data_IF_855203968202
#
_entry.id   IF_855203968202
#
_cell.length_a   1.000
_cell.length_b   1.000
_cell.length_c   1.000
_cell.angle_alpha   90.00
_cell.angle_beta   90.00
_cell.angle_gamma   90.00
#
_symmetry.space_group_name_H-M   'P 1'
#
loop_
_entity.id
_entity.type
_entity.pdbx_description
1 polymer ?
#
# COMPACT_ATOMS: atom_id res chain seq x y z
N UNK A 1 -72.38 -21.04 -8.80
CA UNK A 1 -71.39 -20.44 -7.93
C UNK A 1 -70.56 -21.01 -7.92
N UNK A 2 -68.87 -20.39 -8.69
CA UNK A 2 -67.46 -20.25 -8.44
C UNK A 2 -66.99 -21.32 -7.35
N UNK A 3 -66.06 -22.55 -8.52
CA UNK A 3 -64.93 -22.48 -7.72
C UNK A 3 -63.63 -23.09 -9.11
N UNK A 4 -62.95 -22.09 -9.84
CA UNK A 4 -61.91 -22.53 -10.97
C UNK A 4 -60.88 -23.28 -10.39
N UNK A 5 -60.33 -24.18 -11.16
CA UNK A 5 -58.59 -25.34 -10.42
C UNK A 5 -57.89 -24.75 -11.21
N UNK A 6 -57.14 -23.65 -10.77
CA UNK A 6 -56.24 -22.90 -11.29
C UNK A 6 -54.97 -23.89 -12.15
N UNK A 7 -54.61 -23.79 -13.07
CA UNK A 7 -53.29 -25.25 -13.22
C UNK A 7 -52.17 -24.02 -12.95
N UNK A 8 -51.83 -24.17 -12.11
CA UNK A 8 -49.73 -24.01 -11.54
C UNK A 8 -48.96 -24.42 -12.92
N UNK A 9 -49.09 -23.12 -14.20
CA UNK A 9 -47.88 -23.60 -15.07
C UNK A 9 -46.44 -22.67 -13.95
N UNK A 10 -45.81 -24.47 -13.24
CA UNK A 10 -44.66 -24.15 -13.04
C UNK A 10 -43.50 -23.83 -14.12
N UNK A 11 -43.19 -22.32 -14.04
CA UNK A 11 -41.95 -22.41 -14.98
C UNK A 11 -40.71 -22.44 -14.34
N UNK A 12 -39.85 -24.11 -15.31
CA UNK A 12 -38.73 -24.11 -14.71
C UNK A 12 -37.62 -23.14 -15.56
N UNK A 13 -36.92 -22.49 -15.29
CA UNK A 13 -35.98 -21.72 -15.49
C UNK A 13 -34.97 -22.63 -15.17
N UNK A 14 -34.60 -23.15 -16.66
CA UNK A 14 -32.99 -23.72 -16.49
C UNK A 14 -32.05 -22.58 -16.81
N UNK A 15 -31.59 -22.34 -16.03
CA UNK A 15 -30.07 -21.72 -16.19
C UNK A 15 -29.28 -22.39 -16.25
N UNK A 16 -29.05 -22.33 -17.66
CA UNK A 16 -27.83 -23.15 -17.92
C UNK A 16 -26.39 -22.32 -17.92
N UNK A 17 -25.31 -22.86 -16.93
CA UNK A 17 -24.39 -22.23 -16.30
C UNK A 17 -23.48 -22.65 -17.08
N UNK A 18 -23.48 -22.36 -18.62
CA UNK A 18 -22.31 -22.63 -19.26
C UNK A 18 -21.09 -21.53 -18.93
N UNK A 19 -20.36 -21.96 -18.47
CA UNK A 19 -18.22 -21.94 -18.22
C UNK A 19 -18.14 -20.44 -18.33
N UNK A 20 -18.57 -20.09 -17.11
CA UNK A 20 -17.77 -19.03 -16.23
C UNK A 20 -16.53 -19.72 -16.04
N UNK A 21 -15.53 -20.09 -16.86
CA UNK A 21 -13.89 -20.21 -16.34
C UNK A 21 -13.50 -19.60 -15.68
N UNK A 22 -12.80 -19.24 -14.85
CA UNK A 22 -11.77 -18.55 -13.76
C UNK A 22 -11.03 -17.91 -14.79
N UNK A 23 -11.06 -16.45 -15.19
CA UNK A 23 -9.99 -16.16 -16.00
C UNK A 23 -8.78 -16.37 -15.65
N UNK A 24 -7.87 -17.10 -16.30
CA UNK A 24 -6.38 -17.64 -16.11
C UNK A 24 -5.58 -16.31 -15.43
N UNK A 25 -5.22 -16.07 -14.07
CA UNK A 25 -4.73 -15.05 -13.71
C UNK A 25 -3.30 -14.83 -14.54
N UNK A 26 -3.55 -13.26 -15.25
CA UNK A 26 -2.31 -12.62 -16.21
C UNK A 26 -0.98 -13.05 -15.68
N UNK A 27 -0.39 -13.64 -16.42
CA UNK A 27 1.62 -13.83 -16.11
C UNK A 27 2.17 -12.79 -15.81
N UNK A 28 2.87 -12.46 -14.59
CA UNK A 28 3.43 -11.24 -13.90
C UNK A 28 4.39 -10.63 -14.70
N UNK A 29 4.70 -8.94 -15.43
CA UNK A 29 5.61 -8.22 -16.19
C UNK A 29 6.80 -8.75 -15.11
N UNK A 30 7.62 -9.17 -15.43
CA UNK A 30 9.06 -8.96 -15.19
C UNK A 30 10.07 -7.88 -15.59
N UNK A 31 10.51 -7.14 -14.23
CA UNK A 31 10.72 -5.83 -14.54
C UNK A 31 12.28 -5.36 -14.57
N UNK A 32 13.05 -5.71 -15.87
CA UNK A 32 14.23 -5.59 -16.11
C UNK A 32 15.08 -4.74 -15.17
N UNK A 33 14.58 -3.28 -15.60
CA UNK A 33 15.22 -2.03 -15.32
C UNK A 33 13.96 -1.43 -14.79
N UNK A 34 14.20 -0.34 -13.43
CA UNK A 34 13.04 0.49 -12.95
C UNK A 34 12.61 1.42 -14.08
N UNK A 35 11.05 1.02 -14.05
CA UNK A 35 10.08 1.80 -14.62
C UNK A 35 10.15 3.33 -14.15
N UNK A 36 10.43 4.47 -15.00
CA UNK A 36 10.60 6.01 -14.62
C UNK A 36 9.10 6.46 -14.87
N UNK A 37 8.28 6.92 -14.06
CA UNK A 37 7.31 7.60 -14.35
C UNK A 37 7.31 8.97 -14.51
N UNK A 38 7.63 9.72 -15.85
CA UNK A 38 7.56 11.19 -15.87
C UNK A 38 6.86 12.55 -14.52
N UNK A 39 7.83 13.30 -15.01
CA UNK A 39 6.60 14.22 -13.68
C UNK A 39 5.54 15.37 -13.82
N UNK A 40 4.44 15.10 -13.42
CA UNK A 40 3.11 14.92 -13.97
C UNK A 40 2.16 13.87 -14.50
N UNK A 41 2.92 12.57 -15.05
CA UNK A 41 2.54 11.97 -15.96
C UNK A 41 1.91 10.69 -15.07
N UNK A 42 1.16 9.95 -15.76
CA UNK A 42 0.50 8.99 -15.00
C UNK A 42 0.89 7.68 -15.47
N UNK A 43 0.77 6.10 -14.71
CA UNK A 43 1.70 4.87 -15.27
C UNK A 43 -0.01 4.22 -14.35
N UNK A 44 -0.63 3.43 -15.54
CA UNK A 44 -1.71 3.13 -14.96
C UNK A 44 -1.35 1.94 -15.69
N UNK A 45 -1.47 0.65 -14.24
CA UNK A 45 -1.36 -0.84 -14.59
C UNK A 45 -2.26 -1.84 -15.14
N UNK A 46 -3.28 -1.30 -15.17
CA UNK A 46 -5.16 -2.02 -15.67
C UNK A 46 -4.74 -3.30 -14.82
N UNK A 47 -4.35 -3.00 -13.15
CA UNK A 47 -4.61 -4.62 -12.84
C UNK A 47 -3.35 -5.78 -13.03
N UNK A 48 -2.65 -5.36 -13.70
CA UNK A 48 -1.39 -6.22 -13.87
C UNK A 48 -0.80 -6.48 -13.06
N UNK A 49 0.55 -7.40 -12.87
CA UNK A 49 0.95 -7.55 -11.80
C UNK A 49 2.62 -7.70 -12.02
N UNK A 50 3.39 -6.75 -11.69
CA UNK A 50 4.86 -6.24 -11.43
C UNK A 50 5.86 -6.81 -10.65
N UNK A 51 6.38 -7.92 -11.52
CA UNK A 51 8.03 -7.92 -10.45
C UNK A 51 9.38 -7.72 -11.15
N UNK A 52 9.58 -7.69 -9.87
CA UNK A 52 11.03 -7.50 -9.93
C UNK A 52 12.15 -8.80 -10.99
N UNK A 53 13.28 -7.98 -11.24
CA UNK A 53 14.04 -9.38 -12.20
C UNK A 53 15.46 -9.13 -10.86
N UNK A 54 15.30 -10.25 -9.79
CA UNK A 54 16.37 -10.56 -8.91
C UNK A 54 17.73 -10.19 -9.44
N UNK A 55 18.19 -10.29 -10.79
CA UNK A 55 19.59 -10.42 -11.24
C UNK A 55 19.91 -8.54 -11.48
N UNK A 56 18.94 -8.06 -11.83
CA UNK A 56 19.02 -6.68 -11.92
C UNK A 56 18.47 -5.28 -11.00
N UNK A 57 17.33 -5.70 -10.25
CA UNK A 57 16.57 -5.08 -9.13
C UNK A 57 16.56 -5.44 -7.88
N UNK A 58 16.42 -6.43 -7.57
CA UNK A 58 16.97 -7.57 -6.80
C UNK A 58 15.79 -8.26 -5.95
N UNK A 59 16.07 -8.78 -4.95
CA UNK A 59 15.54 -10.28 -4.39
C UNK A 59 14.12 -10.00 -3.72
N UNK A 60 14.01 -8.85 -3.20
CA UNK A 60 13.20 -8.31 -2.51
C UNK A 60 13.58 -8.70 -0.50
N UNK A 61 14.91 -9.04 -0.43
CA UNK A 61 15.95 -9.49 1.23
C UNK A 61 15.70 -7.69 1.71
N UNK A 62 16.29 -7.98 2.78
CA UNK A 62 17.33 -6.82 3.51
C UNK A 62 18.39 -5.87 2.63
N UNK A 63 18.51 -6.37 1.32
CA UNK A 63 19.87 -5.80 1.17
C UNK A 63 19.59 -4.52 0.83
N UNK A 64 20.06 -3.15 1.20
CA UNK A 64 19.73 -2.00 1.41
C UNK A 64 19.96 -1.38 -0.17
N UNK A 65 20.38 -1.95 -1.08
CA UNK A 65 21.69 -1.60 -2.47
C UNK A 65 20.39 -1.98 -3.40
N UNK A 66 19.20 -2.67 -3.38
CA UNK A 66 17.90 -3.18 -4.32
C UNK A 66 17.96 -1.63 -5.25
N UNK A 67 17.08 -2.10 -6.11
CA UNK A 67 16.46 -0.56 -7.01
C UNK A 67 15.05 -1.01 -7.20
N UNK A 68 14.32 -0.02 -7.11
CA UNK A 68 13.08 0.48 -7.15
C UNK A 68 12.62 0.13 -8.50
N UNK A 69 11.33 -0.83 -8.44
CA UNK A 69 10.46 -1.45 -9.28
C UNK A 69 9.85 -0.38 -10.26
N UNK A 70 9.48 1.23 -9.47
CA UNK A 70 8.95 2.09 -10.45
C UNK A 70 9.82 3.57 -9.17
N UNK A 71 10.13 4.34 -9.81
CA UNK A 71 10.84 6.02 -9.75
C UNK A 71 9.55 6.85 -10.37
N UNK A 72 9.01 7.78 -9.05
CA UNK A 72 8.02 8.81 -9.75
C UNK A 72 8.72 9.87 -9.77
N UNK A 73 8.70 10.56 -10.38
CA UNK A 73 8.99 12.05 -10.73
C UNK A 73 8.32 12.29 -10.05
N UNK A 74 8.55 14.20 -9.73
CA UNK A 74 6.98 14.96 -8.94
C UNK A 74 6.46 15.37 -9.69
N UNK A 75 5.18 15.06 -8.74
CA UNK A 75 3.71 15.53 -9.72
C UNK A 75 3.37 13.83 -10.49
N UNK A 76 4.02 12.94 -10.15
CA UNK A 76 3.91 11.61 -11.12
C UNK A 76 2.50 10.70 -10.16
N UNK A 77 1.91 9.84 -11.27
CA UNK A 77 0.98 8.96 -10.57
C UNK A 77 1.28 7.59 -11.12
N UNK A 78 1.35 6.32 -9.62
CA UNK A 78 0.49 5.08 -10.15
C UNK A 78 -0.59 4.59 -9.69
N UNK A 79 -0.87 3.65 -10.41
CA UNK A 79 -2.43 3.72 -10.26
C UNK A 79 -2.94 2.42 -10.82
N UNK A 80 -3.35 1.45 -10.04
CA UNK A 80 -4.16 -0.12 -10.98
C UNK A 80 -2.80 -1.12 -10.38
N UNK A 81 -2.03 -1.16 -9.82
CA UNK A 81 -1.16 -1.86 -10.00
C UNK A 81 -0.53 -3.09 -8.88
N UNK A 82 -0.49 -3.55 -8.91
CA UNK A 82 -0.05 -5.41 -8.02
C UNK A 82 1.61 -5.40 -8.87
N UNK A 83 2.33 -5.19 -7.32
CA UNK A 83 3.60 -5.40 -7.23
C UNK A 83 4.06 -7.11 -6.07
N UNK A 84 4.41 -8.11 -6.93
CA UNK A 84 4.58 -9.58 -6.67
C UNK A 84 6.20 -9.29 -6.28
N UNK A 85 5.89 -10.63 -5.76
CA UNK A 85 7.61 -11.29 -5.69
C UNK A 85 8.76 -11.48 -6.44
N UNK A 86 10.02 -11.20 -6.92
CA UNK A 86 10.77 -10.12 -5.45
C UNK A 86 9.99 -8.93 -5.93
N UNK A 87 9.87 -7.71 -4.37
CA UNK A 87 9.11 -6.72 -4.44
C UNK A 87 10.35 -5.64 -4.65
N UNK A 88 11.67 -6.35 -4.72
CA UNK A 88 13.00 -5.66 -4.67
C UNK A 88 13.11 -4.12 -3.42
N UNK A 89 13.09 -2.93 -3.90
CA UNK A 89 13.10 -1.66 -3.07
C UNK A 89 11.83 -0.65 -3.86
N UNK A 90 10.69 -2.05 -4.21
CA UNK A 90 9.35 -1.27 -4.35
C UNK A 90 9.03 -0.27 -5.37
N UNK A 91 9.15 0.86 -4.51
CA UNK A 91 8.47 2.54 -5.43
C UNK A 91 9.23 3.39 -5.01
N UNK A 92 10.16 4.23 -5.87
CA UNK A 92 10.15 5.38 -4.99
C UNK A 92 9.83 6.59 -5.46
N UNK A 93 9.90 7.77 -4.63
CA UNK A 93 8.91 9.12 -5.47
C UNK A 93 9.53 10.28 -4.86
N UNK A 94 9.95 10.81 -5.52
CA UNK A 94 10.77 11.84 -5.36
C UNK A 94 10.38 13.61 -5.84
N UNK A 95 9.48 13.95 -4.89
CA UNK A 95 8.71 15.01 -4.56
C UNK A 95 7.38 14.23 -3.99
N UNK A 96 6.29 15.17 -4.44
CA UNK A 96 4.59 15.09 -4.58
C UNK A 96 4.42 13.71 -5.14
N UNK A 97 3.63 12.94 -4.98
CA UNK A 97 3.31 11.68 -5.99
C UNK A 97 2.09 11.18 -5.04
N UNK A 98 1.04 10.22 -5.99
CA UNK A 98 -0.07 10.21 -6.09
C UNK A 98 -0.10 8.06 -6.21
N UNK A 99 -0.56 7.75 -5.68
CA UNK A 99 0.12 5.83 -5.26
C UNK A 99 -2.21 5.84 -5.46
N UNK A 100 -2.58 5.27 -6.10
CA UNK A 100 -4.06 5.07 -6.09
C UNK A 100 -4.10 3.31 -6.73
N UNK A 101 -4.77 2.69 -5.46
CA UNK A 101 -5.39 1.42 -5.93
C UNK A 101 -4.27 0.26 -6.13
N UNK A 102 -3.12 0.47 -5.59
CA UNK A 102 -1.52 -0.20 -5.35
C UNK A 102 -1.30 -1.15 -4.65
N UNK A 103 -1.23 -2.66 -4.87
CA UNK A 103 -1.22 -4.03 -3.68
C UNK A 103 -0.21 -4.23 -4.37
N UNK A 104 0.89 -4.65 -2.91
CA UNK A 104 2.41 -5.53 -2.82
C UNK A 104 2.30 -6.17 -2.53
N UNK A 105 1.77 -7.55 -3.26
CA UNK A 105 1.44 -9.01 -2.58
C UNK A 105 2.44 -9.25 -1.55
N UNK A 106 3.76 -8.96 -2.03
CA UNK A 106 4.50 -9.20 -1.25
C UNK A 106 5.56 -8.24 -1.18
N UNK A 107 6.20 -7.86 0.22
CA UNK A 107 6.73 -6.01 -0.13
C UNK A 107 8.26 -6.74 0.32
N UNK A 108 9.21 -6.27 -0.49
CA UNK A 108 10.84 -6.25 -0.50
C UNK A 108 11.36 -6.07 0.41
N UNK A 109 12.57 -5.08 0.44
CA UNK A 109 13.34 -4.10 1.39
C UNK A 109 12.10 -2.98 1.62
N UNK A 110 11.67 -2.43 1.09
CA UNK A 110 10.48 -1.23 1.18
C UNK A 110 9.16 -1.75 0.09
N UNK A 111 8.14 -1.20 0.49
CA UNK A 111 7.27 -1.16 -0.38
C UNK A 111 7.36 0.06 -1.29
N UNK A 112 7.41 1.68 -0.33
CA UNK A 112 7.64 3.14 -0.89
C UNK A 112 8.52 3.56 -0.01
N UNK A 113 9.90 4.37 -0.72
CA UNK A 113 10.25 5.55 -0.48
C UNK A 113 9.67 6.64 -0.59
N UNK A 114 10.01 7.87 0.13
CA UNK A 114 9.78 9.26 0.22
C UNK A 114 11.32 9.76 -0.29
N UNK A 115 11.82 9.57 -1.69
CA UNK A 115 13.32 10.33 -1.56
C UNK A 115 13.46 11.31 -1.55
N UNK A 116 12.66 12.44 -2.11
CA UNK A 116 13.19 14.07 -2.08
C UNK A 116 11.37 14.70 -1.31
N UNK A 117 12.02 15.89 -0.81
CA UNK A 117 10.96 16.41 0.14
C UNK A 117 9.31 16.58 -0.70
N UNK A 118 8.25 16.59 -0.05
CA UNK A 118 7.00 16.50 -0.97
C UNK A 118 5.77 15.54 -0.02
N UNK A 119 4.72 15.69 -0.72
CA UNK A 119 3.61 14.96 -0.61
C UNK A 119 3.36 13.89 -1.09
N UNK A 120 3.26 12.56 -0.65
CA UNK A 120 2.60 10.91 -0.96
C UNK A 120 1.67 11.16 -0.46
N UNK A 121 0.53 11.06 -1.45
CA UNK A 121 -0.49 10.64 -1.01
C UNK A 121 -1.24 9.26 -1.80
N UNK A 122 -1.34 8.34 -0.98
CA UNK A 122 -1.94 6.56 -0.81
C UNK A 122 -3.28 6.54 -1.09
N UNK A 123 -4.31 5.97 -1.39
CA UNK A 123 -5.45 5.40 -1.32
C UNK A 123 -5.75 4.45 -2.06
N UNK A 124 -6.53 3.63 -1.57
CA UNK A 124 -6.97 2.35 -2.17
C UNK A 124 -5.62 1.23 -1.72
N UNK A 125 -5.84 -0.27 -1.94
CA UNK A 125 -4.82 -1.23 -1.75
C UNK A 125 -4.45 -1.48 -1.14
N UNK A 126 -3.36 -2.29 -1.09
CA UNK A 126 -2.15 -2.95 0.52
C UNK A 126 -1.22 -3.39 0.29
N UNK A 127 -0.66 -3.18 1.41
CA UNK A 127 0.72 -4.17 1.13
C UNK A 127 0.87 -5.31 2.58
N UNK A 128 1.35 -6.00 2.02
CA UNK A 128 1.65 -7.69 2.62
C UNK A 128 3.13 -8.22 3.07
N UNK A 129 3.29 -8.86 4.08
CA UNK A 129 4.61 -9.61 4.32
C UNK A 129 5.91 -8.58 4.79
N UNK A 130 5.62 -7.85 4.85
CA UNK A 130 6.73 -6.30 5.22
C UNK A 130 7.65 -7.07 5.80
N UNK A 131 8.66 -7.06 5.88
CA UNK A 131 10.00 -7.92 6.74
C UNK A 131 9.98 -6.34 8.06
N UNK A 132 10.33 -5.24 7.36
CA UNK A 132 10.71 -4.77 8.24
C UNK A 132 9.66 -3.21 8.23
N UNK A 133 9.92 -2.57 6.78
CA UNK A 133 8.42 -1.06 6.50
C UNK A 133 7.87 -1.30 5.67
N UNK A 134 6.45 -0.80 5.65
CA UNK A 134 6.00 -0.34 4.42
C UNK A 134 6.46 1.06 4.03
N UNK A 135 6.26 1.66 4.60
CA UNK A 135 6.76 3.33 3.63
C UNK A 135 7.71 3.73 4.44
N UNK A 136 8.83 3.63 3.78
CA UNK A 136 9.98 4.67 4.52
C UNK A 136 9.91 6.39 3.97
N UNK A 137 10.06 7.30 4.60
CA UNK A 137 10.27 8.50 4.63
C UNK A 137 11.79 8.93 5.18
N UNK A 138 12.60 9.08 3.62
CA UNK A 138 14.00 9.75 3.84
C UNK A 138 14.43 11.14 2.98
N UNK A 139 12.93 12.06 3.44
CA UNK A 139 12.51 13.58 3.47
C UNK A 139 11.70 14.23 4.37
N UNK A 140 12.18 15.77 4.44
CA UNK A 140 10.73 16.37 4.85
C UNK A 140 8.94 16.04 4.21
N UNK A 141 8.53 16.00 4.55
CA UNK A 141 7.13 15.88 3.93
C UNK A 141 6.03 15.25 4.48
N UNK A 142 4.84 15.14 3.95
CA UNK A 142 3.83 14.33 4.02
C UNK A 142 3.67 12.82 3.51
N UNK A 143 3.07 12.23 4.52
CA UNK A 143 2.97 10.59 3.80
C UNK A 143 1.05 10.63 4.22
N UNK A 144 0.18 11.07 3.37
CA UNK A 144 -0.91 10.41 3.38
C UNK A 144 -1.67 9.01 2.41
N UNK A 145 -2.09 8.41 4.07
CA UNK A 145 -2.84 7.17 3.98
C UNK A 145 -3.81 7.03 4.20
N UNK A 146 -5.03 6.62 2.97
CA UNK A 146 -6.54 6.80 3.03
C UNK A 146 -6.88 4.89 2.52
N UNK A 147 -7.88 4.51 3.17
CA UNK A 147 -8.75 3.40 2.36
C UNK A 147 -7.55 2.38 2.22
N UNK A 148 -6.55 2.14 3.02
CA UNK A 148 -5.52 0.77 2.87
C UNK A 148 -5.94 -0.37 3.84
N UNK A 149 -5.32 -1.39 3.06
CA UNK A 149 -4.84 -2.61 3.94
C UNK A 149 -3.51 -2.97 4.25
N UNK A 150 -3.32 -3.51 5.68
CA UNK A 150 -1.70 -3.59 5.83
C UNK A 150 -1.88 -4.67 6.58
N UNK A 151 -0.93 -5.57 6.03
CA UNK A 151 -1.24 -7.13 6.84
C UNK A 151 0.22 -7.74 7.18
N UNK A 152 1.01 -8.68 8.02
CA UNK A 152 2.27 -9.05 8.38
C UNK A 152 3.12 -8.14 8.11
N UNK A 153 3.32 -6.71 8.53
CA UNK A 153 4.29 -6.07 8.84
C UNK A 153 4.95 -5.40 9.82
N UNK A 154 6.57 -5.31 9.59
CA UNK A 154 7.12 -4.83 10.47
C UNK A 154 6.64 -3.45 11.25
N UNK A 155 6.82 -2.27 10.30
CA UNK A 155 5.99 -0.60 10.65
C UNK A 155 5.39 -0.25 9.43
N UNK A 156 3.75 0.16 9.46
CA UNK A 156 3.63 1.04 8.46
C UNK A 156 4.00 2.13 7.63
N UNK A 157 4.72 3.18 8.96
CA UNK A 157 5.74 4.42 8.38
C UNK A 157 6.75 4.52 8.85
N UNK A 158 8.23 4.79 8.77
CA UNK A 158 9.09 5.03 9.04
C UNK A 158 9.89 6.02 8.54
N UNK A 159 9.97 7.08 9.46
CA UNK A 159 10.80 8.53 9.13
C UNK A 159 12.06 7.83 9.17
N UNK A 160 13.13 8.01 8.49
CA UNK A 160 14.39 7.95 8.42
C UNK A 160 15.52 7.62 10.03
N UNK A 161 15.85 6.85 9.85
CA UNK A 161 16.30 6.74 11.37
C UNK A 161 17.50 7.87 12.00
N UNK A 162 17.13 8.59 13.17
CA UNK A 162 18.03 9.36 13.71
C UNK A 162 18.26 10.70 12.75
N UNK A 163 16.88 10.99 12.12
CA UNK A 163 17.00 12.12 11.06
C UNK A 163 15.97 13.07 12.40
N UNK A 164 15.99 14.45 12.32
CA UNK A 164 15.23 15.25 13.09
C UNK A 164 14.32 16.18 12.15
N UNK A 165 14.78 16.32 10.49
CA UNK A 165 13.27 16.89 9.86
C UNK A 165 12.25 16.92 10.20
N UNK A 166 11.14 17.41 9.92
CA UNK A 166 9.69 17.16 9.95
C UNK A 166 8.80 16.46 9.21
N UNK A 167 8.32 15.10 9.97
CA UNK A 167 7.41 14.25 8.35
C UNK A 167 5.70 14.56 9.38
N UNK A 168 4.79 14.94 8.19
CA UNK A 168 3.45 14.51 8.87
C UNK A 168 3.11 13.02 8.54
N UNK A 169 2.55 12.60 9.35
CA UNK A 169 1.87 11.07 8.81
C UNK A 169 0.29 11.17 9.13
N UNK A 170 -0.13 10.47 7.79
CA UNK A 170 -1.81 10.64 8.40
C UNK A 170 -2.06 8.89 7.37
N UNK A 171 -3.41 8.60 8.52
CA UNK A 171 -3.75 7.14 8.29
C UNK A 171 -5.61 7.44 8.67
N UNK A 172 -5.99 7.07 7.02
CA UNK A 172 -7.72 7.32 7.18
C UNK A 172 -8.25 5.99 6.97
N UNK A 173 -9.17 5.79 7.34
CA UNK A 173 -10.07 4.88 7.05
C UNK A 173 -9.60 3.72 6.58
N UNK A 174 -8.76 2.94 7.52
CA UNK A 174 -7.87 1.46 7.00
C UNK A 174 -8.02 0.40 7.70
N UNK A 175 -7.21 -0.83 7.10
CA UNK A 175 -7.34 -1.87 7.82
C UNK A 175 -5.80 -2.18 8.23
N UNK A 176 -5.26 -2.44 9.67
CA UNK A 176 -3.75 -2.31 10.02
C UNK A 176 -4.13 -3.87 10.61
N UNK A 177 -3.23 -4.86 10.33
CA UNK A 177 -3.31 -6.24 11.14
C UNK A 177 -1.77 -6.98 11.09
N UNK A 178 -1.20 -7.25 12.34
CA UNK A 178 -0.29 -8.29 12.81
C UNK A 178 0.93 -7.50 12.46
N UNK A 179 1.24 -6.64 12.81
CA UNK A 179 2.09 -5.17 13.07
C UNK A 179 3.30 -5.80 14.36
N UNK A 180 4.64 -5.89 13.77
CA UNK A 180 5.92 -6.34 14.68
C UNK A 180 6.50 -5.64 15.45
N UNK A 181 6.08 -4.38 14.88
CA UNK A 181 6.86 -2.93 15.80
C UNK A 181 6.03 -1.82 16.55
N UNK A 182 5.21 -1.06 15.01
CA UNK A 182 4.22 0.41 15.23
C UNK A 182 3.72 0.61 13.93
N UNK A 183 2.54 1.27 13.82
CA UNK A 183 2.10 1.99 12.66
C UNK A 183 3.00 2.96 12.23
N UNK A 184 3.24 4.13 13.10
CA UNK A 184 3.86 4.96 12.46
C UNK A 184 5.62 5.42 13.57
N UNK A 185 6.28 5.19 13.25
CA UNK A 185 7.68 5.53 13.66
C UNK A 185 8.68 6.77 13.07
N UNK A 186 9.33 7.84 14.30
CA UNK A 186 9.84 8.84 14.17
C UNK A 186 10.83 8.93 15.17
N UNK A 187 11.88 9.56 14.88
CA UNK A 187 13.12 10.28 16.28
C UNK A 187 12.85 11.80 16.00
N UNK A 188 12.05 12.31 15.27
CA UNK A 188 12.19 14.07 15.36
C UNK A 188 11.33 14.14 16.02
N UNK A 189 11.53 15.25 16.67
CA UNK A 189 10.62 15.94 18.03
C UNK A 189 9.62 16.54 17.34
N UNK A 190 9.98 16.85 16.06
CA UNK A 190 8.63 17.65 15.12
C UNK A 190 7.89 17.55 14.21
N UNK A 191 7.75 16.09 13.97
CA UNK A 191 7.64 15.09 13.31
C UNK A 191 5.84 14.90 13.52
N UNK A 192 5.22 14.77 13.41
CA UNK A 192 3.54 14.46 14.00
C UNK A 192 2.80 13.28 12.99
N UNK A 193 1.82 12.85 13.67
CA UNK A 193 0.78 11.65 13.38
C UNK A 193 -0.34 11.79 13.90
N UNK A 194 -1.13 11.29 12.35
CA UNK A 194 -2.68 11.36 13.07
C UNK A 194 -3.16 9.72 12.35
N UNK A 195 -3.88 9.42 13.22
CA UNK A 195 -4.81 7.97 12.45
C UNK A 195 -6.76 8.24 13.34
N UNK A 196 -6.93 8.12 11.78
CA UNK A 196 -8.52 8.26 12.15
C UNK A 196 -9.55 7.04 11.43
N UNK A 197 -10.66 6.57 12.12
CA UNK A 197 -11.33 5.88 11.27
C UNK A 197 -10.62 4.17 11.39
N UNK A 198 -9.57 3.99 11.60
CA UNK A 198 -8.83 3.03 11.52
C UNK A 198 -8.96 1.94 12.21
N UNK A 199 -9.05 0.36 11.38
CA UNK A 199 -9.02 -0.74 12.43
C UNK A 199 -7.99 -1.33 12.64
N UNK A 200 -7.77 -2.22 13.66
CA UNK A 200 -6.31 -2.59 14.09
C UNK A 200 -6.10 -3.92 14.76
N UNK A 201 -5.58 -4.96 14.80
CA UNK A 201 -5.48 -5.95 15.10
C UNK A 201 -3.99 -6.69 15.10
N UNK A 202 -3.58 -6.77 16.74
CA UNK A 202 -1.81 -7.44 16.80
C UNK A 202 -1.28 -6.42 16.37
N UNK A 203 -1.27 -4.93 17.07
CA UNK A 203 -0.46 -4.02 16.89
C UNK A 203 0.01 -3.53 18.34
N UNK A 204 1.41 -3.20 18.58
CA UNK A 204 1.75 -3.71 19.81
C UNK A 204 1.91 -1.81 20.24
N UNK A 205 1.90 -1.08 19.55
CA UNK A 205 2.27 0.33 19.62
C UNK A 205 1.60 1.39 18.48
N UNK A 206 0.41 2.37 18.40
CA UNK A 206 -0.12 2.75 16.99
C UNK A 206 1.27 3.91 16.83
N UNK A 207 1.93 4.57 17.64
CA UNK A 207 2.83 5.89 17.38
C UNK A 207 3.56 5.48 17.86
N UNK A 208 5.38 5.89 17.71
CA UNK A 208 6.50 5.57 18.69
C UNK A 208 7.54 6.82 18.21
N UNK A 209 7.77 6.77 18.78
CA UNK A 209 9.09 8.24 19.25
C UNK A 209 8.51 9.45 18.70
N UNK A 210 7.59 10.08 18.75
CA UNK A 210 6.83 11.14 18.64
C UNK A 210 7.02 12.19 19.96
N UNK A 211 7.09 13.10 20.50
CA UNK A 211 6.91 13.94 21.18
C UNK A 211 5.82 14.38 21.99
N UNK A 212 5.34 14.64 22.92
CA UNK A 212 3.74 14.86 23.58
C UNK A 212 3.01 16.11 22.62
N UNK A 213 2.03 15.46 22.46
CA UNK A 213 0.97 16.53 21.40
C UNK A 213 1.71 16.61 20.19
N UNK A 214 2.41 15.83 19.67
CA UNK A 214 2.62 15.43 18.00
C UNK A 214 1.30 14.49 17.50
N UNK A 215 0.70 13.61 18.57
CA UNK A 215 -0.52 12.57 17.68
C UNK A 215 -1.32 12.79 18.64
N UNK A 216 -2.37 12.44 17.25
CA UNK A 216 -3.89 12.18 17.49
C UNK A 216 -4.43 11.01 16.82
N UNK A 217 -5.53 10.71 17.72
CA UNK A 217 -6.34 9.20 17.36
C UNK A 217 -7.97 9.74 17.29
N UNK A 218 -8.50 9.28 16.73
CA UNK A 218 -10.51 9.32 16.76
C UNK A 218 -10.56 8.48 15.63
N UNK A 219 -11.92 7.60 16.41
CA UNK A 219 -13.02 6.40 15.39
C UNK A 219 -11.82 5.28 15.29
N UNK A 220 -10.76 5.00 15.84
CA UNK A 220 -10.25 3.72 15.64
C UNK A 220 -10.83 2.75 16.75
N UNK A 221 -10.85 1.37 15.78
CA UNK A 221 -11.61 0.02 16.45
C UNK A 221 -10.07 -0.49 16.38
N UNK A 222 -9.74 -0.96 17.56
CA UNK A 222 -8.88 -2.31 17.90
C UNK A 222 -10.02 -3.84 17.78
N UNK A 223 -9.49 -4.36 16.86
CA UNK A 223 -10.26 -6.09 16.66
C UNK A 223 -9.00 -6.91 16.99
#
# INVERSE_FOLDING_TARGET
>A
MKKALALILSSVILVALSGITPAKAASPIVVNSTIVVKAGETFDGKGQTYVANPATLGDGSQAENQKPIFKLENNATLKNVYIGAPGADGVHVYGNGTISNVTWLDVGEDALTLKKSGTVNITGGGAYKAYDKVFQVNAAGTINIKNFKANDIGKLARQNGGTSYKVVFTLDNSDISDVKDSIFRTDSKTSTAKITNTRYHNVPTLFKGFASGNTSQSGNTKY
#
